data_IF_150158239815
#
_entry.id   IF_150158239815
#
_cell.length_a   1.000
_cell.length_b   1.000
_cell.length_c   1.000
_cell.angle_alpha   90.00
_cell.angle_beta   90.00
_cell.angle_gamma   90.00
#
_symmetry.space_group_name_H-M   'P 1'
#
loop_
_entity.id
_entity.type
_entity.pdbx_description
1 polymer ?
#
# COMPACT_ATOMS: atom_id res chain seq x y z
N UNK A 1 -18.66 -32.50 -49.78
CA UNK A 1 -16.94 -32.34 -48.89
C UNK A 1 -16.27 -30.84 -48.16
N UNK A 2 -15.96 -31.12 -47.14
CA UNK A 2 -16.23 -29.90 -46.25
C UNK A 2 -14.81 -28.99 -46.63
N UNK A 3 -15.35 -27.46 -46.98
CA UNK A 3 -14.53 -26.70 -46.61
C UNK A 3 -14.21 -25.97 -45.26
N UNK A 4 -13.35 -26.07 -44.94
CA UNK A 4 -13.01 -25.58 -43.79
C UNK A 4 -13.23 -24.61 -43.60
N UNK A 5 -13.57 -23.16 -43.69
CA UNK A 5 -13.17 -21.71 -43.17
C UNK A 5 -12.21 -21.68 -42.13
N UNK A 6 -10.98 -20.72 -42.98
CA UNK A 6 -9.84 -20.05 -42.22
C UNK A 6 -10.75 -18.89 -41.63
N UNK A 7 -10.89 -18.45 -40.20
CA UNK A 7 -11.32 -17.73 -39.22
C UNK A 7 -9.79 -16.97 -38.88
N UNK A 8 -9.63 -15.85 -39.93
CA UNK A 8 -8.70 -14.61 -39.13
C UNK A 8 -9.27 -14.00 -38.30
N UNK A 9 -7.80 -14.43 -37.15
CA UNK A 9 -8.11 -13.55 -35.66
C UNK A 9 -7.19 -12.60 -36.10
N UNK A 10 -7.27 -11.64 -36.96
CA UNK A 10 -6.57 -10.52 -36.83
C UNK A 10 -7.58 -9.40 -35.87
N UNK A 11 -7.22 -8.99 -34.63
CA UNK A 11 -7.20 -8.48 -33.87
C UNK A 11 -7.02 -8.05 -32.55
N UNK A 12 -6.12 -7.04 -31.92
CA UNK A 12 -5.35 -6.79 -30.96
C UNK A 12 -4.04 -6.63 -30.65
N UNK A 13 -3.11 -6.72 -31.95
CA UNK A 13 -1.94 -5.75 -31.35
C UNK A 13 -2.20 -4.42 -31.91
N UNK A 14 -2.38 -3.38 -31.09
CA UNK A 14 -2.10 -2.32 -30.56
C UNK A 14 -2.04 -2.12 -29.20
N UNK A 15 -0.71 -2.29 -28.64
CA UNK A 15 -0.05 -1.91 -27.51
C UNK A 15 1.08 -0.93 -27.66
N UNK A 16 0.94 0.56 -27.65
CA UNK A 16 2.17 1.13 -28.49
C UNK A 16 3.35 0.61 -27.43
N UNK A 17 4.49 1.09 -27.66
CA UNK A 17 5.81 0.94 -26.41
C UNK A 17 5.50 1.16 -25.35
N UNK A 18 5.46 0.08 -24.80
CA UNK A 18 5.62 -0.49 -23.36
C UNK A 18 6.85 0.60 -23.04
N UNK A 19 6.95 1.67 -22.84
CA UNK A 19 8.24 2.92 -21.70
C UNK A 19 8.60 2.20 -20.50
N UNK A 20 9.67 1.21 -20.33
CA UNK A 20 10.36 0.89 -19.80
C UNK A 20 9.78 1.26 -17.92
N UNK A 21 9.13 0.63 -17.17
CA UNK A 21 8.52 1.48 -15.72
C UNK A 21 9.29 1.81 -14.78
N UNK A 22 10.81 0.74 -15.44
CA UNK A 22 11.96 1.47 -14.45
C UNK A 22 12.50 2.63 -14.81
N UNK A 23 12.40 3.33 -15.82
CA UNK A 23 13.19 4.50 -15.70
C UNK A 23 12.99 5.58 -14.99
N UNK A 24 13.44 6.34 -14.33
CA UNK A 24 13.68 7.32 -13.75
C UNK A 24 13.36 8.59 -14.58
N UNK A 25 12.17 9.28 -14.29
CA UNK A 25 11.40 9.96 -15.04
C UNK A 25 11.24 11.28 -14.47
N UNK A 26 10.87 12.05 -15.15
CA UNK A 26 9.76 13.36 -14.51
C UNK A 26 8.11 12.54 -13.87
N UNK A 27 7.63 13.21 -12.55
CA UNK A 27 6.63 13.19 -11.95
C UNK A 27 5.90 11.72 -13.01
N UNK A 28 5.87 10.63 -12.11
CA UNK A 28 5.22 9.01 -12.89
C UNK A 28 3.90 8.88 -12.17
N UNK A 29 2.89 8.50 -12.90
CA UNK A 29 2.14 7.26 -11.93
C UNK A 29 1.85 6.06 -12.23
N UNK A 30 1.99 5.12 -11.22
CA UNK A 30 1.92 3.83 -11.46
C UNK A 30 0.66 3.18 -10.81
N UNK A 31 0.33 2.57 -11.32
CA UNK A 31 -0.98 1.00 -11.08
C UNK A 31 -0.63 0.19 -10.05
N UNK A 32 -1.66 0.28 -9.06
CA UNK A 32 -1.49 -0.76 -8.45
C UNK A 32 -1.23 -2.12 -8.59
N UNK A 33 -1.53 -3.12 -7.71
CA UNK A 33 -1.50 -4.63 -7.42
C UNK A 33 0.00 -5.39 -8.43
N UNK A 34 -0.21 -6.61 -9.04
CA UNK A 34 0.90 -6.99 -9.18
C UNK A 34 1.78 -6.39 -10.30
N UNK A 35 2.98 -6.74 -10.44
CA UNK A 35 3.88 -6.22 -11.24
C UNK A 35 4.95 -7.45 -12.03
N UNK A 36 4.55 -7.30 -12.78
CA UNK A 36 5.22 -8.82 -13.82
C UNK A 36 5.88 -7.43 -14.63
N UNK A 37 7.27 -7.79 -15.31
CA UNK A 37 8.17 -7.20 -16.06
C UNK A 37 9.30 -8.31 -16.59
N UNK A 38 9.75 -8.06 -18.07
CA UNK A 38 11.01 -8.17 -18.16
C UNK A 38 12.27 -8.82 -17.51
N UNK A 39 12.86 -9.54 -17.33
CA UNK A 39 13.89 -9.59 -16.51
C UNK A 39 14.97 -8.38 -16.84
N UNK A 40 15.13 -8.19 -17.76
CA UNK A 40 16.15 -6.88 -19.00
C UNK A 40 15.68 -5.79 -17.40
N UNK A 41 14.08 -5.92 -17.41
CA UNK A 41 13.70 -4.55 -16.83
C UNK A 41 13.64 -4.38 -15.03
N UNK A 42 13.61 -5.50 -14.47
CA UNK A 42 13.34 -5.90 -13.11
C UNK A 42 14.59 -4.38 -12.36
N UNK A 43 13.89 -4.11 -10.89
CA UNK A 43 14.28 -2.94 -10.33
C UNK A 43 15.59 -4.00 -9.38
N UNK A 44 16.68 -3.19 -8.85
CA UNK A 44 17.19 -4.09 -7.61
C UNK A 44 16.29 -4.67 -6.77
N UNK A 45 16.48 -6.30 -6.24
CA UNK A 45 15.98 -7.04 -5.48
C UNK A 45 17.00 -8.25 -5.26
N UNK A 46 16.48 -9.18 -4.11
CA UNK A 46 16.31 -10.23 -3.99
C UNK A 46 15.97 -11.44 -4.20
N UNK A 47 16.83 -12.42 -5.83
CA UNK A 47 16.29 -13.63 -6.17
C UNK A 47 15.46 -14.21 -4.98
N UNK A 48 14.26 -14.80 -4.97
CA UNK A 48 14.05 -15.49 -4.02
C UNK A 48 14.60 -16.91 -4.05
N UNK A 49 14.93 -17.30 -3.07
CA UNK A 49 15.80 -18.84 -3.38
C UNK A 49 15.31 -20.27 -3.61
N UNK A 50 14.35 -20.03 -4.38
CA UNK A 50 13.76 -21.06 -4.92
C UNK A 50 12.28 -20.66 -5.86
N UNK A 51 11.85 -20.94 -6.77
CA UNK A 51 10.82 -21.18 -7.41
C UNK A 51 9.19 -21.10 -7.36
N UNK A 52 8.90 -20.40 -6.48
CA UNK A 52 7.68 -20.67 -5.64
C UNK A 52 6.67 -20.87 -6.92
N UNK A 53 6.51 -19.95 -8.07
CA UNK A 53 5.68 -20.40 -9.33
C UNK A 53 5.45 -21.45 -9.82
N UNK A 54 6.40 -22.49 -9.47
CA UNK A 54 6.76 -23.45 -10.13
C UNK A 54 6.51 -24.34 -8.73
N UNK A 55 5.94 -24.39 -7.57
CA UNK A 55 5.68 -25.13 -6.48
C UNK A 55 6.85 -25.31 -5.99
N UNK A 56 7.97 -24.79 -6.12
CA UNK A 56 8.70 -25.16 -4.65
C UNK A 56 8.60 -24.76 -3.80
N UNK A 57 9.49 -24.79 -2.45
CA UNK A 57 8.82 -24.51 -1.17
C UNK A 57 10.70 -24.24 -0.96
N UNK A 58 10.34 -22.93 0.56
CA UNK A 58 11.84 -23.04 0.81
C UNK A 58 12.87 -23.82 1.43
N UNK A 59 13.57 -23.48 1.79
CA UNK A 59 14.48 -24.68 2.84
C UNK A 59 13.56 -24.78 4.23
N UNK A 60 13.75 -26.09 4.79
CA UNK A 60 13.06 -26.19 6.23
C UNK A 60 13.48 -24.72 7.44
N UNK A 61 12.66 -24.72 7.60
CA UNK A 61 12.74 -23.07 8.93
C UNK A 61 11.85 -23.67 10.30
N UNK A 62 11.57 -22.80 11.15
CA UNK A 62 11.10 -22.41 12.18
C UNK A 62 9.37 -23.15 12.29
N UNK A 63 8.38 -23.64 11.57
CA UNK A 63 7.12 -24.62 11.55
C UNK A 63 6.80 -25.44 12.47
N UNK A 64 7.97 -26.08 12.80
CA UNK A 64 7.85 -27.47 14.10
C UNK A 64 7.86 -26.72 15.67
N UNK A 65 8.60 -25.66 15.93
CA UNK A 65 8.43 -24.88 17.08
C UNK A 65 7.15 -24.21 16.85
N UNK A 66 6.61 -22.98 15.78
CA UNK A 66 5.38 -22.51 15.89
C UNK A 66 4.43 -22.98 16.04
N UNK A 67 4.11 -24.36 15.51
CA UNK A 67 3.03 -25.13 15.63
C UNK A 67 2.64 -25.52 17.00
N UNK A 68 4.36 -25.81 17.95
CA UNK A 68 4.42 -26.54 19.25
C UNK A 68 4.37 -25.59 19.99
N UNK A 69 4.68 -24.43 19.90
CA UNK A 69 4.69 -23.06 20.98
C UNK A 69 3.80 -22.06 20.33
N UNK A 70 3.32 -21.93 19.90
CA UNK A 70 2.62 -20.56 19.23
C UNK A 70 3.62 -19.66 18.51
N UNK A 71 3.42 -18.16 18.87
CA UNK A 71 4.30 -17.07 18.26
C UNK A 71 3.82 -15.84 18.57
N UNK A 72 4.85 -14.78 18.52
CA UNK A 72 4.35 -13.17 18.90
C UNK A 72 4.94 -12.53 17.97
N UNK A 73 4.22 -11.54 17.36
CA UNK A 73 4.28 -10.64 16.54
C UNK A 73 4.95 -9.28 16.89
N UNK A 74 6.02 -8.70 17.29
CA UNK A 74 6.50 -7.09 17.56
C UNK A 74 5.52 -6.43 16.19
N UNK A 75 5.19 -5.64 15.73
CA UNK A 75 4.81 -4.26 14.74
C UNK A 75 5.42 -3.39 15.11
N UNK A 76 6.15 -3.25 16.07
CA UNK A 76 6.70 -2.22 16.51
C UNK A 76 5.60 -0.94 17.14
N UNK A 77 6.31 0.26 17.66
CA UNK A 77 5.85 1.54 18.06
C UNK A 77 5.78 2.23 17.11
N UNK A 78 6.72 1.98 16.32
CA UNK A 78 6.49 3.35 15.12
C UNK A 78 5.45 3.09 13.93
N UNK A 79 4.75 4.34 13.84
CA UNK A 79 3.50 4.34 12.86
C UNK A 79 2.49 3.52 12.57
N UNK A 80 1.53 4.77 12.15
CA UNK A 80 0.20 3.37 11.51
C UNK A 80 0.56 2.38 10.37
N UNK A 81 1.35 3.23 9.16
CA UNK A 81 2.10 2.52 8.08
C UNK A 81 2.59 0.92 8.24
N UNK A 82 3.43 1.15 9.50
CA UNK A 82 4.09 0.09 9.65
C UNK A 82 3.62 -0.89 10.06
N UNK A 83 3.10 -0.65 11.21
CA UNK A 83 1.65 -1.47 11.78
C UNK A 83 1.15 -2.03 10.55
N UNK A 84 -0.09 -1.15 9.44
CA UNK A 84 -0.94 -2.18 9.08
C UNK A 84 -0.17 -3.19 7.91
N UNK A 85 1.06 -2.29 7.39
CA UNK A 85 2.08 -3.19 6.06
C UNK A 85 2.28 -4.49 6.64
N UNK A 86 3.03 -4.37 7.95
CA UNK A 86 3.40 -5.27 8.74
C UNK A 86 2.34 -7.22 9.18
N UNK A 87 1.27 -6.20 9.47
CA UNK A 87 0.25 -7.27 9.26
C UNK A 87 0.59 -8.64 8.56
N UNK A 88 0.86 -8.18 7.25
CA UNK A 88 1.12 -9.54 6.28
C UNK A 88 1.92 -10.78 7.09
N UNK A 89 2.82 -10.26 8.26
CA UNK A 89 3.40 -11.14 8.61
C UNK A 89 2.49 -12.02 9.61
N UNK A 90 1.59 -11.50 10.31
CA UNK A 90 0.76 -12.35 10.61
C UNK A 90 -0.25 -12.79 10.00
N UNK A 91 -0.40 -12.33 8.95
CA UNK A 91 -1.27 -13.64 8.09
C UNK A 91 -0.49 -14.90 7.73
N UNK A 92 0.92 -14.56 7.15
CA UNK A 92 1.77 -15.76 7.09
C UNK A 92 1.68 -16.94 8.07
N UNK A 93 1.77 -16.16 9.30
CA UNK A 93 1.63 -16.98 10.57
C UNK A 93 0.57 -17.50 11.20
N UNK A 94 -0.76 -16.90 10.58
CA UNK A 94 -1.73 -17.40 11.04
C UNK A 94 -2.63 -18.63 9.91
N UNK A 95 -1.79 -18.34 9.17
CA UNK A 95 -2.40 -19.69 8.04
C UNK A 95 -1.50 -20.95 8.50
N UNK A 96 0.07 -21.04 9.19
CA UNK A 96 0.01 -21.88 9.47
C UNK A 96 -0.26 -22.34 11.16
N UNK A 97 -1.10 -21.45 12.02
CA UNK A 97 -1.77 -21.65 12.96
C UNK A 97 -3.11 -21.64 13.00
N UNK A 98 -3.87 -21.95 12.32
CA UNK A 98 -5.29 -21.47 12.02
C UNK A 98 -6.57 -22.05 13.02
N UNK A 99 -6.13 -22.89 13.89
CA UNK A 99 -6.96 -23.21 15.08
C UNK A 99 -6.31 -22.14 16.59
N UNK A 100 -5.10 -21.79 16.18
CA UNK A 100 -5.09 -21.05 17.61
C UNK A 100 -5.71 -19.20 18.03
N UNK A 101 -6.28 -19.19 19.02
CA UNK A 101 -6.59 -17.60 19.00
C UNK A 101 -5.69 -16.65 18.85
N UNK A 102 -6.16 -15.89 18.25
CA UNK A 102 -5.27 -14.57 18.30
C UNK A 102 -5.61 -13.64 18.81
N UNK A 103 -4.60 -12.61 19.71
CA UNK A 103 -5.11 -11.81 20.49
C UNK A 103 -3.89 -10.37 19.61
N UNK A 104 -4.63 -8.67 19.86
CA UNK A 104 -3.87 -8.20 19.48
C UNK A 104 -4.02 -7.00 20.45
N UNK A 105 -2.66 -6.48 20.87
CA UNK A 105 -2.29 -5.72 22.39
C UNK A 105 -1.56 -4.60 21.83
N UNK A 106 -1.85 -3.08 22.03
CA UNK A 106 -1.51 -2.30 21.51
C UNK A 106 -2.58 -0.61 21.51
N UNK A 107 -2.14 0.36 21.21
CA UNK A 107 -2.82 1.49 21.12
C UNK A 107 -4.11 1.48 20.26
N UNK A 108 -3.93 1.27 19.42
CA UNK A 108 -5.40 1.06 18.25
C UNK A 108 -5.90 -0.37 17.83
N UNK A 109 -6.22 -0.54 19.44
CA UNK A 109 -7.74 -1.64 19.57
C UNK A 109 -8.40 -2.11 19.17
N UNK A 110 -9.12 -0.61 18.99
CA UNK A 110 -9.89 0.02 18.22
C UNK A 110 -10.53 -0.43 16.51
N UNK A 111 -9.01 0.04 15.87
CA UNK A 111 -9.19 -0.28 15.04
C UNK A 111 -8.74 -1.89 14.45
N UNK A 112 -8.14 -2.57 15.50
CA UNK A 112 -8.20 -3.82 14.90
C UNK A 112 -8.99 -4.55 15.20
N UNK A 113 -10.31 -4.05 16.04
CA UNK A 113 -11.39 -4.83 15.92
C UNK A 113 -11.73 -4.76 14.29
N UNK A 114 -11.93 -3.65 13.78
CA UNK A 114 -12.43 -3.42 12.18
C UNK A 114 -11.43 -4.72 10.65
N UNK A 115 -10.22 -5.07 11.68
CA UNK A 115 -9.17 -5.99 10.60
C UNK A 115 -10.22 -7.20 10.43
N UNK A 116 -9.81 -7.84 9.13
CA UNK A 116 -10.43 -9.40 9.01
C UNK A 116 -9.54 -9.82 9.61
N UNK A 117 -9.07 -9.85 10.35
CA UNK A 117 -8.06 -11.00 11.04
C UNK A 117 -8.93 -11.58 12.41
N UNK A 118 -9.34 -12.58 12.30
CA UNK A 118 -10.59 -12.72 14.04
C UNK A 118 -9.67 -12.95 14.72
N UNK A 119 -9.41 -11.84 15.47
CA UNK A 119 -8.49 -11.52 16.43
C UNK A 119 -9.68 -10.90 17.73
N UNK A 120 -9.33 -11.45 18.75
CA UNK A 120 -9.30 -10.59 20.00
C UNK A 120 -8.29 -9.15 20.26
N UNK A 121 -8.82 -7.89 20.72
CA UNK A 121 -8.01 -7.21 21.27
C UNK A 121 -8.17 -6.63 22.61
N UNK A 122 -7.25 -6.25 22.83
CA UNK A 122 -6.87 -5.12 24.20
C UNK A 122 -6.40 -3.68 23.94
N UNK A 123 -6.79 -3.04 24.72
CA UNK A 123 -5.66 -1.50 24.36
C UNK A 123 -4.64 -1.61 25.51
N UNK A 124 -3.56 -1.28 24.85
CA UNK A 124 -2.37 -0.90 25.56
C UNK A 124 -1.48 0.06 25.06
N UNK A 125 -0.37 0.48 26.07
CA UNK A 125 0.31 1.60 26.00
C UNK A 125 1.59 0.58 25.15
N UNK A 126 2.56 1.50 24.65
CA UNK A 126 3.57 0.81 23.82
C UNK A 126 3.32 -0.06 22.33
N UNK A 127 4.23 -1.03 22.20
CA UNK A 127 4.21 -1.60 20.90
C UNK A 127 2.81 -2.65 20.79
N UNK A 128 2.65 -2.51 19.15
CA UNK A 128 1.56 -3.09 18.67
C UNK A 128 2.25 -4.81 18.58
N UNK A 129 1.47 -5.63 19.74
CA UNK A 129 1.73 -7.23 19.58
C UNK A 129 0.64 -7.64 18.85
N UNK A 130 0.95 -8.70 18.17
CA UNK A 130 -0.16 -10.07 17.87
C UNK A 130 0.67 -11.22 18.37
N UNK A 131 -0.33 -12.02 19.01
CA UNK A 131 0.23 -13.20 19.68
C UNK A 131 -0.87 -14.50 19.55
N UNK A 132 -0.43 -15.60 19.85
CA UNK A 132 -1.14 -16.60 20.30
C UNK A 132 -0.98 -16.76 21.89
N UNK A 133 -2.02 -17.64 22.21
CA UNK A 133 -2.31 -18.09 23.86
C UNK A 133 -1.49 -18.80 24.36
N UNK A 134 -0.47 -18.97 24.32
CA UNK A 134 1.02 -19.93 24.85
C UNK A 134 1.90 -19.50 25.65
N UNK A 135 2.30 -20.82 26.28
CA UNK A 135 3.48 -20.17 27.42
C UNK A 135 4.99 -19.78 27.12
N UNK A 136 5.25 -20.19 25.87
CA UNK A 136 6.46 -19.79 25.40
C UNK A 136 6.61 -19.74 23.78
N UNK A 137 6.16 -18.74 23.06
CA UNK A 137 5.96 -18.67 21.97
C UNK A 137 7.01 -17.95 21.54
N UNK A 138 7.38 -18.72 20.01
CA UNK A 138 8.13 -18.02 19.21
C UNK A 138 8.23 -16.52 18.87
N UNK A 139 9.15 -15.49 18.76
CA UNK A 139 8.72 -14.30 18.93
C UNK A 139 9.60 -13.67 17.18
N UNK A 140 8.85 -12.73 16.79
CA UNK A 140 8.66 -12.31 15.26
C UNK A 140 9.44 -10.93 15.75
N UNK A 141 10.20 -10.34 15.13
CA UNK A 141 10.09 -8.68 14.92
C UNK A 141 9.79 -8.21 13.75
N UNK A 142 9.22 -7.55 13.26
CA UNK A 142 8.20 -7.19 11.90
C UNK A 142 8.91 -5.77 12.20
N UNK A 143 9.86 -5.27 11.38
CA UNK A 143 10.69 -4.31 11.02
C UNK A 143 10.20 -3.86 9.23
N UNK A 144 9.99 -2.98 8.88
CA UNK A 144 9.31 -2.50 7.57
C UNK A 144 10.66 -2.01 6.95
N UNK A 145 12.32 -2.10 7.75
CA UNK A 145 13.19 -1.63 6.58
C UNK A 145 13.62 -2.92 6.37
N UNK A 146 13.65 -4.37 7.09
CA UNK A 146 14.25 -5.20 7.17
C UNK A 146 13.90 -6.12 5.79
N UNK A 147 12.82 -6.25 5.37
CA UNK A 147 12.76 -7.63 3.68
C UNK A 147 13.09 -6.52 2.61
N UNK A 148 13.63 -7.38 2.07
CA UNK A 148 14.27 -6.59 0.30
C UNK A 148 13.24 -7.01 -0.55
N UNK A 149 13.32 -6.03 -1.62
CA UNK A 149 12.25 -6.86 -2.89
C UNK A 149 12.47 -7.85 -3.27
N UNK A 150 11.31 -8.98 -3.16
CA UNK A 150 11.83 -10.09 -3.89
C UNK A 150 11.55 -10.07 -5.25
N UNK A 151 12.38 -10.84 -6.00
CA UNK A 151 12.42 -10.94 -7.73
C UNK A 151 11.76 -12.50 -7.72
N UNK A 152 10.43 -13.12 -8.51
CA UNK A 152 10.08 -14.61 -8.77
C UNK A 152 10.13 -14.67 -10.09
N UNK A 153 10.96 -15.57 -10.35
CA UNK A 153 10.86 -16.19 -11.87
C UNK A 153 9.96 -16.92 -12.12
N UNK A 154 9.01 -16.36 -13.43
CA UNK A 154 7.88 -16.85 -14.20
C UNK A 154 8.26 -17.78 -15.09
N UNK A 155 9.11 -17.70 -15.34
CA UNK A 155 9.43 -18.29 -17.17
C UNK A 155 10.87 -17.70 -17.71
N UNK A 156 10.96 -17.89 -18.68
CA UNK A 156 11.83 -17.44 -19.69
C UNK A 156 11.95 -16.01 -20.18
N UNK A 157 12.56 -15.02 -19.52
CA UNK A 157 12.35 -13.46 -19.60
C UNK A 157 11.53 -12.60 -18.28
N UNK A 158 10.59 -13.29 -17.89
CA UNK A 158 9.69 -12.80 -16.84
C UNK A 158 9.98 -12.96 -15.52
N UNK A 159 9.96 -11.69 -14.89
CA UNK A 159 10.03 -12.33 -13.41
C UNK A 159 8.96 -10.77 -12.69
N UNK A 160 7.97 -11.65 -11.51
CA UNK A 160 7.73 -10.90 -10.40
C UNK A 160 8.08 -10.42 -9.44
N UNK A 161 8.00 -8.68 -9.31
CA UNK A 161 8.55 -8.17 -8.89
C UNK A 161 7.51 -7.62 -7.53
N UNK A 162 8.11 -8.36 -6.31
CA UNK A 162 7.56 -8.16 -5.06
C UNK A 162 7.64 -7.12 -4.21
N UNK A 163 7.41 -5.63 -4.91
CA UNK A 163 7.77 -4.77 -4.41
C UNK A 163 6.86 -4.24 -3.38
N UNK A 164 5.84 -4.50 -2.96
CA UNK A 164 5.10 -3.81 -1.83
C UNK A 164 5.48 -4.62 -0.68
N UNK A 165 5.51 -3.58 0.28
CA UNK A 165 5.68 -4.12 2.05
C UNK A 165 5.14 -5.19 2.34
N UNK A 166 4.14 -5.83 2.48
CA UNK A 166 3.13 -6.58 2.68
C UNK A 166 3.85 -7.67 2.04
N UNK A 167 3.86 -8.18 0.67
CA UNK A 167 4.27 -9.09 -0.26
C UNK A 167 5.71 -9.17 0.60
N UNK A 168 6.67 -8.67 0.37
CA UNK A 168 8.11 -8.98 1.12
C UNK A 168 8.00 -9.02 2.41
N UNK A 169 6.88 -9.05 3.51
CA UNK A 169 6.77 -9.62 5.08
C UNK A 169 6.42 -10.44 4.83
N UNK A 170 5.54 -11.45 4.16
CA UNK A 170 4.44 -12.55 3.64
C UNK A 170 5.69 -13.52 3.38
N UNK A 171 6.75 -12.84 2.48
CA UNK A 171 7.61 -14.01 1.50
C UNK A 171 8.85 -14.12 2.51
N UNK A 172 8.98 -13.28 3.40
CA UNK A 172 10.22 -13.27 4.27
C UNK A 172 9.65 -14.41 5.62
N UNK A 173 8.34 -14.04 5.88
CA UNK A 173 7.47 -15.33 6.79
C UNK A 173 7.83 -16.62 6.41
N UNK A 174 7.63 -17.28 5.07
CA UNK A 174 7.44 -17.84 4.14
C UNK A 174 9.06 -18.74 4.12
N UNK A 175 9.91 -17.78 4.11
CA UNK A 175 10.98 -18.30 4.12
C UNK A 175 11.95 -18.81 5.88
N UNK A 176 11.31 -17.79 6.45
CA UNK A 176 11.47 -18.08 8.36
C UNK A 176 10.89 -19.52 8.43
N UNK A 177 9.73 -19.68 8.17
CA UNK A 177 8.84 -20.96 8.25
C UNK A 177 9.23 -22.28 7.98
N UNK A 178 9.77 -22.12 6.75
CA UNK A 178 10.19 -22.65 6.05
C UNK A 178 9.47 -23.75 5.09
N UNK A 179 8.18 -22.94 4.38
CA UNK A 179 6.73 -23.61 4.68
C UNK A 179 6.32 -22.87 3.12
N UNK A 180 5.96 -23.35 1.91
CA UNK A 180 5.28 -22.21 1.11
C UNK A 180 3.61 -21.95 1.83
N UNK A 181 3.33 -20.61 1.49
CA UNK A 181 2.22 -20.13 2.32
C UNK A 181 1.36 -19.87 0.67
N UNK A 182 0.24 -20.07 0.93
CA UNK A 182 -0.89 -19.86 0.31
C UNK A 182 -1.22 -18.53 -1.06
N UNK A 183 -0.71 -17.57 -0.73
CA UNK A 183 -1.19 -16.23 -0.50
C UNK A 183 -0.43 -16.05 -2.10
N UNK A 184 -0.62 -15.35 -3.28
CA UNK A 184 0.10 -15.39 -4.43
C UNK A 184 0.04 -13.65 -4.57
N UNK A 185 -1.12 -13.18 -4.04
CA UNK A 185 -1.01 -11.73 -4.30
C UNK A 185 -1.74 -11.55 -2.23
N UNK A 186 -1.46 -9.67 -2.87
CA UNK A 186 -1.81 -9.04 -1.10
C UNK A 186 -2.25 -9.32 -0.68
N UNK A 187 -1.40 -10.22 0.73
CA UNK A 187 -2.03 -10.46 2.17
C UNK A 187 -1.66 -9.63 2.71
N UNK A 188 -2.22 -8.07 2.62
CA UNK A 188 -2.42 -7.50 3.66
C UNK A 188 -3.49 -7.27 4.23
N UNK A 189 -3.91 -7.49 5.59
CA UNK A 189 -5.45 -8.00 5.86
C UNK A 189 -6.72 -6.12 5.59
N UNK A 190 -7.93 -6.99 5.39
CA UNK A 190 -8.42 -5.52 5.19
C UNK A 190 -9.15 -4.81 6.55
N UNK A 191 -9.82 -3.61 6.45
CA UNK A 191 -10.31 -3.09 7.31
C UNK A 191 -11.80 -2.93 7.39
N UNK A 192 -13.05 -3.55 7.76
CA UNK A 192 -14.26 -3.59 7.23
C UNK A 192 -15.44 -2.24 7.69
N UNK A 193 -15.99 -1.54 6.73
CA UNK A 193 -17.00 -1.05 7.23
C UNK A 193 -18.32 -1.34 6.91
N UNK A 194 -19.34 -0.95 7.41
CA UNK A 194 -20.65 -0.98 6.92
C UNK A 194 -21.09 0.24 5.87
N UNK A 195 -20.30 0.90 5.45
CA UNK A 195 -20.28 2.20 4.82
C UNK A 195 -20.20 1.86 2.99
N UNK A 196 -21.19 2.73 2.42
CA UNK A 196 -21.68 2.55 1.00
C UNK A 196 -20.74 3.56 0.44
N UNK A 197 -20.11 2.75 -0.98
CA UNK A 197 -19.92 4.23 -1.83
C UNK A 197 -20.55 5.33 -2.07
N UNK A 198 -20.48 6.75 -1.62
CA UNK A 198 -20.87 8.09 -2.31
C UNK A 198 -20.49 8.99 -3.07
N UNK A 199 -20.90 8.83 -4.30
CA UNK A 199 -20.83 9.76 -5.81
C UNK A 199 -20.01 10.39 -5.71
N UNK A 200 -19.08 10.66 -6.42
CA UNK A 200 -18.28 11.81 -6.57
C UNK A 200 -17.43 12.10 -4.94
N UNK A 201 -17.55 11.39 -3.95
CA UNK A 201 -16.52 11.33 -2.99
C UNK A 201 -15.01 11.17 -3.20
N UNK A 202 -14.62 12.42 -2.73
CA UNK A 202 -13.31 12.22 -2.61
C UNK A 202 -12.89 12.58 -1.49
N UNK A 203 -11.81 12.24 -0.54
CA UNK A 203 -11.27 12.13 1.03
C UNK A 203 -9.49 12.48 0.43
N UNK A 204 -9.25 13.89 0.98
CA UNK A 204 -7.75 14.31 0.67
C UNK A 204 -7.09 13.96 2.09
N UNK A 205 -5.91 13.08 2.16
CA UNK A 205 -5.16 12.71 3.13
C UNK A 205 -4.04 13.69 3.34
N UNK A 206 -3.95 14.81 4.37
CA UNK A 206 -2.98 15.39 4.57
C UNK A 206 -1.94 14.65 5.24
N UNK A 207 -0.57 15.01 5.47
CA UNK A 207 0.46 14.99 6.76
C UNK A 207 1.17 16.34 7.72
N UNK A 208 1.16 16.04 8.70
CA UNK A 208 2.21 16.82 9.47
C UNK A 208 3.70 16.44 8.57
N UNK A 209 4.72 17.29 8.21
CA UNK A 209 5.95 17.28 7.09
C UNK A 209 6.57 18.74 7.60
N UNK A 210 7.77 18.24 7.24
CA UNK A 210 8.27 19.72 6.94
C UNK A 210 7.47 20.30 5.93
N UNK A 211 7.83 21.65 4.98
CA UNK A 211 7.55 22.65 4.41
C UNK A 211 7.65 22.02 2.78
N UNK A 212 9.12 21.48 2.90
CA UNK A 212 9.23 20.52 1.69
C UNK A 212 8.84 19.50 1.60
N UNK A 213 8.27 19.05 2.63
CA UNK A 213 7.87 17.19 2.43
C UNK A 213 6.29 17.25 2.26
N UNK A 214 5.66 18.24 2.18
CA UNK A 214 3.88 18.62 2.18
C UNK A 214 3.48 18.69 1.36
N UNK A 215 3.18 17.99 0.48
CA UNK A 215 1.65 18.80 -0.59
C UNK A 215 0.89 19.30 0.53
N UNK A 216 1.00 20.43 0.53
CA UNK A 216 -0.05 21.19 1.29
C UNK A 216 -1.80 21.38 0.74
N UNK A 217 -2.02 21.83 2.03
CA UNK A 217 -3.47 22.38 1.86
C UNK A 217 -4.02 23.12 0.58
N UNK A 218 -2.71 24.30 -0.02
CA UNK A 218 -3.30 25.24 -1.57
C UNK A 218 -3.38 24.04 -2.63
N UNK A 219 -2.04 22.65 -2.56
CA UNK A 219 -1.91 22.10 -3.44
C UNK A 219 -3.25 20.87 -3.57
N UNK A 220 -3.51 20.72 -2.27
CA UNK A 220 -4.46 20.03 -2.53
C UNK A 220 -6.09 20.56 -3.14
N UNK A 221 -6.43 21.85 -2.73
CA UNK A 221 -7.11 22.56 -3.00
C UNK A 221 -7.19 22.58 -4.31
N UNK A 222 -6.13 23.04 -4.88
CA UNK A 222 -5.88 22.99 -6.33
C UNK A 222 -5.81 21.75 -7.20
N UNK A 223 -5.95 21.00 -6.82
CA UNK A 223 -6.31 19.17 -7.20
C UNK A 223 -7.42 19.20 -7.59
N UNK A 224 -8.76 19.61 -6.56
CA UNK A 224 -9.91 19.30 -6.26
C UNK A 224 -10.05 20.42 -7.29
N UNK A 225 -10.16 21.94 -7.48
CA UNK A 225 -10.50 22.79 -8.35
C UNK A 225 -10.14 21.95 -9.76
N UNK A 226 -8.62 21.33 -10.18
CA UNK A 226 -8.73 20.29 -11.11
C UNK A 226 -9.77 19.85 -11.99
N UNK A 227 -10.29 18.63 -10.60
CA UNK A 227 -11.28 17.71 -10.90
C UNK A 227 -12.94 18.57 -11.23
N UNK A 228 -13.13 19.21 -10.61
CA UNK A 228 -14.39 20.01 -11.12
C UNK A 228 -14.36 21.20 -12.13
N UNK A 229 -13.14 21.62 -12.80
CA UNK A 229 -12.94 21.99 -14.03
C UNK A 229 -13.02 21.02 -15.18
N UNK A 230 -12.69 19.67 -14.91
CA UNK A 230 -12.64 18.64 -15.72
C UNK A 230 -13.79 18.08 -15.84
N UNK A 231 -14.75 18.23 -14.76
CA UNK A 231 -16.00 17.36 -14.80
C UNK A 231 -16.94 18.35 -14.22
N UNK A 232 -18.10 18.62 -15.04
CA UNK A 232 -19.31 19.08 -13.96
C UNK A 232 -19.83 18.15 -13.32
N UNK A 233 -20.04 17.51 -11.65
CA UNK A 233 -20.17 16.58 -11.32
C UNK A 233 -20.71 17.17 -9.48
N UNK A 234 -21.56 16.75 -9.05
CA UNK A 234 -21.83 17.07 -7.65
C UNK A 234 -20.55 16.14 -6.58
N UNK A 235 -19.50 17.10 -6.71
CA UNK A 235 -18.79 16.73 -6.08
C UNK A 235 -18.96 17.24 -4.63
N UNK A 236 -18.06 15.98 -3.83
CA UNK A 236 -18.13 15.95 -2.46
C UNK A 236 -16.75 15.85 -1.79
N UNK A 237 -16.42 16.77 -1.34
CA UNK A 237 -14.67 16.80 -0.96
C UNK A 237 -14.22 16.76 0.76
N UNK A 238 -13.93 15.53 1.28
CA UNK A 238 -13.33 15.84 2.66
C UNK A 238 -11.99 16.01 2.84
N UNK A 239 -11.76 16.89 3.73
CA UNK A 239 -10.29 16.61 4.13
C UNK A 239 -9.74 16.17 5.13
N UNK A 240 -8.82 15.20 5.39
CA UNK A 240 -8.08 14.53 6.73
C UNK A 240 -6.93 15.43 7.02
N UNK A 241 -7.15 16.38 8.29
CA UNK A 241 -5.85 17.01 8.36
C UNK A 241 -4.93 16.81 9.67
N UNK A 242 -3.84 17.09 9.55
CA UNK A 242 -2.99 16.59 10.61
C UNK A 242 -3.16 17.85 11.89
N UNK A 243 -3.07 17.30 13.08
CA UNK A 243 -4.02 18.51 14.49
C UNK A 243 -2.65 19.42 14.49
N UNK A 244 -1.49 19.82 13.93
CA UNK A 244 -0.53 20.83 13.45
C UNK A 244 -1.04 21.59 12.64
N UNK A 245 -2.27 21.27 11.60
CA UNK A 245 -2.82 22.42 10.93
C UNK A 245 -3.57 23.62 11.68
N UNK A 246 -3.19 24.55 12.02
CA UNK A 246 -4.72 25.32 12.59
C UNK A 246 -5.49 25.89 11.44
N UNK A 247 -5.27 26.20 10.33
CA UNK A 247 -5.70 26.62 9.73
C UNK A 247 -5.89 25.88 8.29
N UNK A 248 -6.61 26.25 7.44
CA UNK A 248 -6.62 25.86 5.94
C UNK A 248 -7.82 26.56 5.04
N UNK A 249 -7.69 27.64 5.08
CA UNK A 249 -8.59 28.33 3.83
C UNK A 249 -9.42 27.78 2.80
N UNK A 250 -8.15 27.43 2.23
CA UNK A 250 -8.12 27.12 0.72
C UNK A 250 -9.19 25.43 0.89
N UNK A 251 -8.85 25.08 1.95
CA UNK A 251 -9.74 23.27 1.51
C UNK A 251 -11.25 24.00 2.43
N UNK A 252 -11.34 25.11 3.66
CA UNK A 252 -12.73 25.55 4.16
C UNK A 252 -13.46 26.04 3.16
N UNK A 253 -12.91 26.46 2.14
CA UNK A 253 -13.82 27.22 1.08
C UNK A 253 -14.49 26.07 0.36
N UNK A 254 -13.89 24.85 0.07
CA UNK A 254 -13.89 23.85 -1.14
C UNK A 254 -14.37 22.67 -0.65
N UNK A 255 -13.96 22.11 0.51
CA UNK A 255 -14.29 21.05 1.25
C UNK A 255 -15.50 21.79 1.58
N UNK A 256 -16.30 20.19 1.70
CA UNK A 256 -18.05 19.91 2.49
C UNK A 256 -17.56 19.64 4.30
N UNK A 257 -16.23 18.75 4.16
CA UNK A 257 -15.93 18.77 5.50
C UNK A 257 -14.28 18.98 6.11
N UNK A 258 -13.96 19.31 7.03
CA UNK A 258 -12.34 18.88 7.36
C UNK A 258 -12.61 18.07 8.74
N UNK A 259 -11.76 17.49 8.85
CA UNK A 259 -11.46 16.32 9.79
C UNK A 259 -9.94 16.60 10.31
N UNK A 260 -9.89 17.30 11.34
CA UNK A 260 -8.72 17.46 12.08
C UNK A 260 -7.79 15.86 13.73
N UNK A 261 -7.27 15.31 12.77
CA UNK A 261 -6.36 13.97 13.28
C UNK A 261 -7.61 13.39 14.18
N UNK A 262 -8.33 12.50 13.29
CA UNK A 262 -9.43 11.52 13.63
C UNK A 262 -8.07 10.07 14.17
N UNK A 263 -9.24 9.41 14.99
CA UNK A 263 -8.88 8.20 15.10
C UNK A 263 -8.79 7.56 13.94
N UNK A 264 -8.39 6.74 13.62
CA UNK A 264 -7.78 5.90 12.47
C UNK A 264 -8.93 4.42 12.05
N UNK A 265 -9.80 4.30 13.12
CA UNK A 265 -10.49 3.90 13.53
C UNK A 265 -11.80 3.92 12.61
N UNK A 266 -12.45 5.61 12.82
CA UNK A 266 -13.00 6.63 12.20
C UNK A 266 -12.79 6.72 10.73
N UNK A 267 -11.53 6.40 10.75
CA UNK A 267 -11.61 7.21 9.33
C UNK A 267 -11.70 5.52 8.32
N UNK A 268 -12.13 4.80 8.91
CA UNK A 268 -12.42 3.60 7.89
C UNK A 268 -13.84 3.50 7.49
N UNK A 269 -14.71 4.16 8.11
CA UNK A 269 -16.16 4.50 7.26
C UNK A 269 -15.80 5.67 6.51
N UNK A 270 -15.13 6.78 6.73
CA UNK A 270 -15.05 7.86 5.97
C UNK A 270 -14.25 7.07 4.50
N UNK A 271 -13.00 6.25 4.82
CA UNK A 271 -12.46 6.11 3.35
C UNK A 271 -13.63 5.00 2.88
N UNK A 272 -14.35 4.07 3.22
CA UNK A 272 -15.57 3.22 2.90
C UNK A 272 -16.41 4.16 1.93
N UNK A 273 -16.84 5.69 2.48
CA UNK A 273 -17.81 6.59 1.90
C UNK A 273 -16.89 7.21 0.83
N UNK A 274 -15.56 6.75 0.22
CA UNK A 274 -15.25 7.57 -0.70
C UNK A 274 -15.83 7.12 -2.29
N UNK A 275 -15.45 7.65 -3.24
CA UNK A 275 -14.86 6.50 -4.51
C UNK A 275 -13.38 6.82 -4.30
N UNK A 276 -12.79 7.70 -4.45
CA UNK A 276 -11.41 8.22 -4.32
C UNK A 276 -10.61 8.64 -2.87
N UNK A 277 -9.49 8.28 -2.94
CA UNK A 277 -9.05 8.94 -1.54
C UNK A 277 -7.55 9.26 -2.54
N UNK A 278 -6.78 10.38 -2.35
CA UNK A 278 -5.96 11.04 -2.60
C UNK A 278 -5.16 11.84 -1.42
N UNK A 279 -3.34 10.90 -1.20
CA UNK A 279 -3.31 11.58 0.18
C UNK A 279 -1.64 11.28 0.16
N UNK A 280 -0.66 11.57 0.54
CA UNK A 280 0.82 11.64 0.78
C UNK A 280 1.16 10.39 1.31
N UNK A 281 1.96 9.72 1.08
CA UNK A 281 2.38 8.47 1.76
C UNK A 281 2.82 8.55 3.61
N UNK A 282 1.37 8.55 3.93
CA UNK A 282 1.54 8.43 5.56
C UNK A 282 0.06 7.15 5.40
N UNK A 283 0.37 6.63 7.04
CA UNK A 283 -0.26 5.42 7.23
C UNK A 283 -1.94 5.32 7.63
N UNK A 284 -2.20 6.70 7.27
CA UNK A 284 -3.89 6.75 6.55
C UNK A 284 -4.57 6.66 4.99
N UNK A 285 -3.50 7.29 4.52
CA UNK A 285 -3.45 6.74 2.99
C UNK A 285 -3.12 4.96 2.83
N UNK A 286 -2.56 3.89 3.42
CA UNK A 286 -2.34 3.10 3.50
C UNK A 286 -4.29 2.61 4.00
N UNK A 287 -3.86 3.08 5.28
CA UNK A 287 -5.60 2.11 5.52
C UNK A 287 -6.46 2.39 4.30
N UNK A 288 -6.86 3.85 4.13
CA UNK A 288 -7.82 3.84 2.84
C UNK A 288 -7.93 2.84 1.63
N UNK A 289 -6.46 2.41 1.24
CA UNK A 289 -6.40 1.55 0.46
C UNK A 289 -6.42 -0.01 1.13
N UNK A 290 -6.82 -0.16 1.96
CA UNK A 290 -7.10 -1.42 3.00
C UNK A 290 -8.37 -1.62 3.23
N UNK A 291 -9.32 -0.25 3.12
CA UNK A 291 -10.51 -0.55 3.83
C UNK A 291 -11.16 -1.03 3.06
N UNK A 292 -12.54 -1.58 3.12
CA UNK A 292 -13.11 -2.87 3.00
C UNK A 292 -14.76 -2.25 2.78
N UNK A 293 -15.62 -2.58 1.67
CA UNK A 293 -17.20 -1.71 1.97
C UNK A 293 -17.58 -3.30 2.07
N UNK A 294 -18.86 -3.69 2.20
CA UNK A 294 -19.66 -4.52 2.51
C UNK A 294 -19.88 -5.11 1.10
N UNK A 295 -19.79 -4.83 0.20
CA UNK A 295 -19.06 -5.88 -1.35
C UNK A 295 -18.29 -6.11 -1.57
N UNK A 296 -17.17 -5.70 -0.30
CA UNK A 296 -15.85 -6.34 -0.99
C UNK A 296 -14.69 -5.22 -1.83
N UNK A 297 -15.50 -3.98 -1.94
CA UNK A 297 -15.07 -3.06 -2.78
C UNK A 297 -14.49 -2.67 -1.73
N UNK A 298 -13.94 -0.86 -2.45
CA UNK A 298 -13.28 -0.32 -1.72
C UNK A 298 -13.14 1.07 -2.53
N UNK A 299 -12.40 2.23 -1.83
CA UNK A 299 -12.35 3.68 -2.92
C UNK A 299 -10.60 3.31 -3.48
N UNK A 300 -10.46 3.56 -4.86
CA UNK A 300 -9.42 3.89 -5.36
C UNK A 300 -8.35 5.12 -5.06
N UNK A 301 -7.27 4.37 -4.73
CA UNK A 301 -5.97 5.21 -3.53
C UNK A 301 -5.22 5.48 -4.34
N UNK A 302 -5.01 7.25 -4.42
CA UNK A 302 -3.59 7.56 -4.99
C UNK A 302 -2.96 8.36 -3.95
N UNK A 303 -1.76 7.63 -3.63
CA UNK A 303 -0.32 7.99 -2.77
C UNK A 303 0.45 8.52 -3.55
N UNK A 304 1.00 10.03 -2.79
CA UNK A 304 2.01 10.51 -3.13
C UNK A 304 3.03 10.77 -2.72
N UNK A 305 3.84 10.28 -3.32
CA UNK A 305 5.39 9.64 -2.60
C UNK A 305 6.59 10.45 -3.34
N UNK A 306 7.63 10.83 -2.24
CA UNK A 306 8.46 11.69 -2.63
C UNK A 306 10.09 11.13 -2.39
N UNK A 307 9.88 10.93 -0.93
CA UNK A 307 10.87 10.31 -0.15
C UNK A 307 11.12 8.93 0.48
N UNK A 308 9.96 8.11 -0.02
CA UNK A 308 9.66 6.94 0.43
C UNK A 308 9.41 6.06 -1.18
N UNK A 309 10.24 4.89 -1.55
CA UNK A 309 9.90 4.06 -2.49
C UNK A 309 8.33 3.87 -3.06
N UNK A 310 7.94 4.00 -3.82
CA UNK A 310 6.37 3.86 -4.19
C UNK A 310 5.72 2.77 -4.39
N UNK A 311 6.96 2.01 -4.79
CA UNK A 311 6.61 0.59 -4.44
C UNK A 311 7.06 -0.63 -3.41
N UNK A 312 7.59 0.43 -2.17
CA UNK A 312 7.43 -0.37 -1.33
C UNK A 312 6.30 -0.41 -0.08
N UNK A 313 6.18 1.05 0.10
CA UNK A 313 5.63 1.49 1.16
C UNK A 313 4.17 1.64 0.21
N UNK A 314 3.60 0.36 -0.31
CA UNK A 314 2.18 0.88 -0.90
C UNK A 314 1.79 -0.92 -0.22
N UNK A 315 0.37 -1.11 -0.41
CA UNK A 315 -0.66 -2.14 0.09
C UNK A 315 -0.64 -3.28 -0.79
N UNK A 316 -0.05 -3.20 -1.93
CA UNK A 316 -0.06 -4.63 -2.82
C UNK A 316 -1.81 -4.64 -3.60
N UNK A 317 -2.07 -3.96 -3.27
CA UNK A 317 -4.12 -3.76 -3.45
C UNK A 317 -3.45 -3.03 -5.10
N UNK A 318 -4.61 -3.69 -6.12
CA UNK A 318 -4.96 -3.16 -7.49
C UNK A 318 -5.34 -1.68 -7.05
N UNK A 319 -6.43 -1.07 -6.06
CA UNK A 319 -6.76 0.10 -5.45
C UNK A 319 -5.50 1.18 -4.75
N UNK A 320 -4.22 0.61 -4.86
CA UNK A 320 -3.69 1.38 -4.06
C UNK A 320 -2.13 1.85 -5.03
N UNK A 321 -2.67 2.95 -5.55
CA UNK A 321 -2.04 3.65 -7.16
C UNK A 321 -0.73 4.31 -6.40
N UNK A 322 -0.14 4.78 -7.25
CA UNK A 322 1.08 6.06 -6.64
C UNK A 322 1.22 6.93 -7.84
N UNK A 323 1.75 8.37 -7.70
CA UNK A 323 2.47 9.33 -8.26
C UNK A 323 3.89 9.88 -7.45
N UNK A 324 4.97 9.21 -8.04
CA UNK A 324 6.17 9.59 -7.65
C UNK A 324 6.82 10.60 -8.16
N UNK A 325 7.78 11.07 -7.36
CA UNK A 325 8.39 12.02 -7.80
C UNK A 325 10.06 11.27 -8.54
N UNK A 326 10.84 11.70 -8.82
CA UNK A 326 12.09 11.00 -9.68
C UNK A 326 12.65 10.45 -8.24
N UNK A 327 12.96 11.13 -7.01
CA UNK A 327 14.12 10.38 -6.20
C UNK A 327 12.94 9.53 -5.94
N UNK A 328 11.53 9.11 -5.71
CA UNK A 328 10.78 8.07 -4.92
C UNK A 328 11.02 7.39 -6.31
N UNK A 329 11.12 7.25 -7.63
CA UNK A 329 11.29 6.37 -8.48
C UNK A 329 13.10 6.07 -8.37
N UNK A 330 13.53 6.58 -7.75
CA UNK A 330 15.17 6.01 -7.61
C UNK A 330 15.20 5.20 -6.56
N UNK A 331 14.58 5.26 -5.53
CA UNK A 331 14.48 4.36 -4.24
C UNK A 331 13.59 3.26 -4.70
N UNK A 332 12.84 3.43 -5.22
CA UNK A 332 12.14 1.80 -5.98
C UNK A 332 13.09 1.60 -6.59
N UNK A 333 13.49 2.02 -7.47
CA UNK A 333 15.02 1.01 -8.25
C UNK A 333 15.61 0.62 -7.50
N UNK A 334 16.34 1.37 -6.73
CA UNK A 334 17.45 0.76 -5.88
C UNK A 334 17.32 0.08 -4.95
N UNK A 335 16.04 -0.10 -4.39
CA UNK A 335 15.40 -0.82 -3.20
C UNK A 335 16.05 -0.22 -2.07
N UNK A 336 16.01 0.75 -1.92
CA UNK A 336 16.94 1.82 -0.93
C UNK A 336 15.62 2.58 0.04
N UNK A 337 15.97 3.10 1.22
CA UNK A 337 15.13 4.19 2.46
C UNK A 337 16.28 5.03 2.57
N UNK A 338 15.91 6.30 2.90
CA UNK A 338 17.15 7.29 2.81
C UNK A 338 17.38 7.20 4.24
N UNK A 339 16.75 6.91 5.42
CA UNK A 339 17.26 6.78 6.82
C UNK A 339 17.64 5.89 6.85
N UNK A 340 17.50 4.52 6.61
CA UNK A 340 18.12 3.39 6.47
C UNK A 340 19.45 3.31 5.91
N UNK A 341 19.65 4.07 4.48
CA UNK A 341 21.19 4.03 3.69
C UNK A 341 21.87 5.50 3.64
N UNK A 342 21.39 6.19 4.93
CA UNK A 342 22.01 7.76 4.91
C UNK A 342 22.08 8.07 3.30
N UNK A 343 21.03 8.75 2.92
CA UNK A 343 21.18 9.19 1.65
C UNK A 343 20.54 10.46 1.94
N UNK A 344 21.42 11.42 1.77
CA UNK A 344 21.03 12.93 1.89
C UNK A 344 20.14 13.41 0.59
N UNK A 345 18.53 13.39 0.69
CA UNK A 345 17.70 14.43 0.65
C UNK A 345 17.96 15.18 -0.26
N UNK A 346 18.71 16.48 -0.01
CA UNK A 346 19.19 17.87 -0.11
C UNK A 346 19.85 17.90 -1.64
N UNK A 347 20.64 16.28 -1.35
CA UNK A 347 21.47 16.68 -2.86
C UNK A 347 20.29 16.47 -4.20
N UNK A 348 19.16 15.81 -3.46
CA UNK A 348 18.23 15.60 -4.73
C UNK A 348 17.00 17.23 -5.50
N UNK A 349 17.24 18.02 -4.29
CA UNK A 349 16.31 18.94 -4.58
C UNK A 349 14.56 18.83 -4.86
N UNK A 350 14.11 19.67 -6.07
CA UNK A 350 13.34 19.46 -6.31
C UNK A 350 12.85 18.29 -7.01
N UNK A 351 14.38 17.32 -7.17
CA UNK A 351 13.44 15.43 -7.46
C UNK A 351 12.93 14.93 -6.33
N UNK A 352 12.93 15.78 -5.19
CA UNK A 352 12.50 15.09 -3.58
C UNK A 352 11.59 15.66 -2.92
N UNK A 353 11.02 16.61 -4.19
CA UNK A 353 9.74 17.72 -3.32
C UNK A 353 8.60 17.23 -3.90
N UNK A 354 7.54 17.17 -3.06
CA UNK A 354 6.23 16.89 -3.92
C UNK A 354 5.27 17.90 -4.44
N UNK A 355 6.11 19.27 -4.19
CA UNK A 355 5.45 20.73 -4.83
C UNK A 355 5.68 20.73 -6.32
N UNK A 356 7.06 19.80 -6.22
CA UNK A 356 7.08 19.43 -7.70
C UNK A 356 6.15 18.70 -8.64
N UNK A 357 5.25 17.88 -8.25
CA UNK A 357 4.25 16.97 -8.46
C UNK A 357 3.08 17.95 -8.96
N UNK A 358 2.55 18.21 -10.39
CA UNK A 358 1.72 18.93 -11.19
C UNK A 358 0.30 18.00 -10.11
N UNK A 359 -0.65 19.38 -10.21
CA UNK A 359 -1.86 19.36 -9.22
C UNK A 359 -2.32 18.54 -10.68
N UNK A 360 -2.94 18.93 -11.93
CA UNK A 360 -3.22 18.76 -13.32
C UNK A 360 -2.99 17.53 -12.96
N UNK A 361 -1.84 16.30 -12.77
CA UNK A 361 -1.46 14.47 -13.05
C UNK A 361 -2.46 14.36 -11.94
N UNK A 362 -2.45 14.68 -10.72
CA UNK A 362 -2.53 13.82 -9.53
C UNK A 362 -4.13 14.06 -10.23
N UNK A 363 -5.25 14.86 -10.33
CA UNK A 363 -6.48 15.11 -10.80
C UNK A 363 -7.12 14.05 -11.97
N UNK A 364 -6.07 14.27 -12.96
CA UNK A 364 -6.18 13.11 -14.28
C UNK A 364 -6.00 12.35 -14.06
N UNK A 365 -4.95 11.50 -13.20
CA UNK A 365 -4.89 10.01 -13.03
C UNK A 365 -6.03 9.53 -12.14
N UNK A 366 -6.10 10.36 -10.57
CA UNK A 366 -7.28 10.16 -9.67
C UNK A 366 -8.62 10.28 -10.26
N UNK A 367 -9.31 10.50 -11.08
CA UNK A 367 -10.38 10.74 -12.06
C UNK A 367 -10.30 9.24 -13.40
N UNK A 368 -9.14 8.77 -13.72
CA UNK A 368 -9.13 7.86 -14.35
C UNK A 368 -9.43 6.27 -13.82
N UNK A 369 -8.49 6.15 -12.06
CA UNK A 369 -8.91 5.49 -11.44
C UNK A 369 -10.12 4.71 -11.05
N UNK A 370 -10.85 6.07 -10.39
CA UNK A 370 -12.57 6.12 -10.73
C UNK A 370 -13.02 5.74 -11.52
N UNK A 371 -12.97 5.76 -13.24
CA UNK A 371 -13.49 5.79 -14.29
C UNK A 371 -14.37 6.97 -14.87
N UNK A 372 -13.76 8.05 -14.48
CA UNK A 372 -14.91 9.20 -14.58
C UNK A 372 -14.74 9.77 -16.04
N UNK A 373 -13.46 9.57 -16.43
CA UNK A 373 -13.03 10.06 -17.81
C UNK A 373 -12.17 9.19 -18.63
#
# INVERSE_FOLDING_TARGET
MTEVGAVRTEQAVRSGQAANRWQVQDVRWHHGGRQLVPVEHAPFGRALPYRRAAGQSPLPGCLPLVRSRGWTADLGQQGLADMLLGLASVVGLREVTPGLPLHYSGPRARLMRRCSLPMTTSEAWGPHIVRTGTRSPVRFRVDAEEPPAWLDHLGPGQVEVHGALPMRHYLSMEQQLGVRLSLDDTPAPLFRSEEWAVPWHVVLVLSAGSPQCSYGPAEFAAVATEMMRTRSAPWRFTAVVPRTLRSAPDLDELCTRVVQAPDPADCVDLFASAEVVVGVDNGLTQLAALTARPDGSGPQVVGLYARRSHTKWITGSRRHHAVATRFAQMLALADRSPGRDELDEEVWGDAADLRCVPRSRVADFAGRCAGWW
#
